data_IF_408747475797
#
_entry.id   IF_408747475797
#
_cell.length_a   1.000
_cell.length_b   1.000
_cell.length_c   1.000
_cell.angle_alpha   90.00
_cell.angle_beta   90.00
_cell.angle_gamma   90.00
#
_symmetry.space_group_name_H-M   'P 1'
#
loop_
_entity.id
_entity.type
_entity.pdbx_description
1 polymer ?
#
# COMPACT_ATOMS: atom_id res chain seq x y z
N UNK A 1 22.65 -15.92 29.40
CA UNK A 1 23.54 -14.40 28.66
C UNK A 1 22.73 -13.75 27.84
N UNK A 2 21.18 -14.27 26.70
CA UNK A 2 20.21 -13.59 25.91
C UNK A 2 19.45 -12.84 27.07
N UNK A 3 19.44 -13.46 28.38
CA UNK A 3 18.32 -12.11 29.08
C UNK A 3 19.11 -10.75 29.34
N UNK A 4 20.64 -11.08 29.94
CA UNK A 4 21.04 -9.56 30.45
C UNK A 4 21.28 -8.81 29.53
N UNK A 5 21.40 -9.52 28.03
CA UNK A 5 21.46 -8.52 27.05
C UNK A 5 20.18 -8.17 27.17
N UNK A 6 18.72 -8.62 26.47
CA UNK A 6 17.63 -8.45 26.77
C UNK A 6 17.52 -6.74 28.19
N UNK A 7 17.63 -7.22 29.38
CA UNK A 7 18.01 -6.19 30.25
C UNK A 7 18.76 -4.98 29.52
N UNK A 8 19.80 -5.51 29.61
CA UNK A 8 20.76 -4.09 29.03
C UNK A 8 20.12 -3.15 27.73
N UNK A 9 19.62 -3.92 27.09
CA UNK A 9 18.54 -3.30 25.83
C UNK A 9 17.61 -2.39 26.38
N UNK A 10 16.56 -2.91 26.77
CA UNK A 10 15.90 -2.63 27.82
C UNK A 10 16.03 -0.70 29.00
N UNK A 11 17.43 -1.15 29.48
CA UNK A 11 17.69 -0.47 29.97
C UNK A 11 18.45 1.20 29.39
N UNK A 12 19.00 0.78 28.54
CA UNK A 12 19.32 1.39 27.54
C UNK A 12 18.33 2.33 26.58
N UNK A 13 17.33 1.79 26.14
CA UNK A 13 16.17 2.02 25.70
C UNK A 13 15.34 3.29 26.80
N UNK A 14 15.16 2.88 27.87
CA UNK A 14 14.61 3.27 28.71
C UNK A 14 15.26 4.90 29.02
N UNK A 15 16.57 4.51 29.85
CA UNK A 15 17.66 6.12 29.37
C UNK A 15 17.43 6.63 28.57
N UNK A 16 17.40 6.33 27.00
CA UNK A 16 17.46 7.20 26.26
C UNK A 16 16.24 7.96 26.05
N UNK A 17 14.94 7.05 26.13
CA UNK A 17 13.37 7.60 26.44
C UNK A 17 13.76 9.11 27.26
N UNK A 18 13.91 8.74 28.24
CA UNK A 18 14.08 9.25 29.73
C UNK A 18 15.02 10.95 29.27
N UNK A 19 16.00 10.96 28.83
CA UNK A 19 16.72 11.65 28.25
C UNK A 19 16.20 12.59 27.15
N UNK A 20 15.31 12.01 26.40
CA UNK A 20 14.42 12.42 25.19
C UNK A 20 13.13 14.01 25.63
N UNK A 21 12.78 12.88 26.92
CA UNK A 21 11.35 13.64 27.80
C UNK A 21 12.14 14.57 28.76
N UNK A 22 13.48 14.82 29.07
CA UNK A 22 13.92 16.05 29.91
C UNK A 22 14.13 17.05 28.39
N UNK A 23 14.28 16.67 27.49
CA UNK A 23 14.66 17.77 26.27
C UNK A 23 13.44 17.95 25.93
N UNK A 24 12.54 17.49 25.72
CA UNK A 24 10.86 18.06 24.71
C UNK A 24 10.52 18.73 26.35
N UNK A 25 10.46 18.43 28.10
CA UNK A 25 10.18 18.96 28.89
C UNK A 25 10.72 20.47 28.33
N UNK A 26 12.18 21.03 28.17
CA UNK A 26 12.37 21.95 28.30
C UNK A 26 11.63 23.05 26.90
N UNK A 27 10.86 22.46 26.09
CA UNK A 27 10.62 23.05 24.82
C UNK A 27 11.52 24.09 24.27
N UNK A 28 13.12 23.29 24.09
CA UNK A 28 13.97 24.07 23.20
C UNK A 28 14.09 23.98 21.92
N UNK A 29 13.53 22.74 22.21
CA UNK A 29 13.61 22.01 20.67
C UNK A 29 12.07 21.97 19.98
N UNK A 30 12.53 21.77 18.32
CA UNK A 30 10.60 21.22 18.25
C UNK A 30 10.43 20.34 18.42
N UNK A 31 8.92 19.80 18.49
CA UNK A 31 8.82 18.26 18.67
C UNK A 31 8.83 17.38 17.90
N UNK A 32 8.86 17.54 16.25
CA UNK A 32 8.91 16.92 15.46
C UNK A 32 10.75 16.75 15.35
N UNK A 33 11.41 17.26 15.48
CA UNK A 33 12.61 17.39 15.90
C UNK A 33 13.34 16.08 17.06
N UNK A 34 12.42 15.72 17.91
CA UNK A 34 12.28 15.49 19.06
C UNK A 34 12.03 13.81 18.67
N UNK A 35 10.76 13.88 18.13
CA UNK A 35 10.22 12.92 17.57
C UNK A 35 10.95 11.68 16.46
N UNK A 36 12.09 12.98 15.41
CA UNK A 36 13.17 11.97 14.72
C UNK A 36 14.27 11.53 15.11
N UNK A 37 14.77 12.36 16.42
CA UNK A 37 15.70 11.80 17.47
C UNK A 37 15.42 10.17 18.20
N UNK A 38 13.78 10.36 18.49
CA UNK A 38 13.63 9.13 19.17
C UNK A 38 13.69 7.99 17.86
N UNK A 39 12.88 8.45 16.53
CA UNK A 39 13.57 7.45 15.40
C UNK A 39 14.41 6.67 14.84
N UNK A 40 15.21 7.84 15.00
CA UNK A 40 16.85 7.43 14.50
C UNK A 40 17.41 6.46 15.63
N UNK A 41 17.04 6.71 16.86
CA UNK A 41 17.70 6.05 17.87
C UNK A 41 17.14 5.09 18.04
N UNK A 42 15.82 4.73 17.59
CA UNK A 42 15.06 3.31 17.82
C UNK A 42 15.64 2.59 16.72
N UNK A 43 16.29 3.61 15.68
CA UNK A 43 16.22 2.41 14.40
C UNK A 43 17.86 1.87 14.16
N UNK A 44 18.74 2.86 15.09
CA UNK A 44 20.23 2.18 15.34
C UNK A 44 19.97 1.07 16.37
N UNK A 45 18.91 0.77 17.18
CA UNK A 45 18.55 0.01 18.96
C UNK A 45 18.03 -1.36 17.49
N UNK A 46 17.57 -0.75 16.47
CA UNK A 46 17.01 -2.29 15.18
C UNK A 46 17.81 -2.62 14.73
N UNK A 47 18.88 -1.80 14.26
CA UNK A 47 19.63 -1.99 13.58
C UNK A 47 21.18 -3.26 14.28
N UNK A 48 21.32 -2.86 15.39
CA UNK A 48 22.25 -3.44 16.74
C UNK A 48 21.02 -5.24 16.91
N UNK A 49 20.87 -5.43 16.51
CA UNK A 49 19.71 -6.65 16.59
C UNK A 49 20.36 -7.88 16.57
N UNK A 50 20.75 -8.14 15.32
CA UNK A 50 21.65 -8.91 14.57
C UNK A 50 22.50 -9.57 15.04
N UNK A 51 23.19 -8.22 15.66
CA UNK A 51 24.66 -7.97 16.34
C UNK A 51 24.65 -8.78 17.86
N UNK A 52 23.72 -8.73 18.05
CA UNK A 52 23.41 -8.66 19.70
C UNK A 52 22.89 -9.90 20.06
N UNK A 53 21.96 -10.51 19.12
CA UNK A 53 21.28 -11.61 19.82
C UNK A 53 21.03 -13.00 18.49
N UNK A 54 21.36 -14.32 18.55
CA UNK A 54 21.65 -15.14 18.09
C UNK A 54 20.17 -15.54 18.27
N UNK A 55 19.44 -16.09 18.94
CA UNK A 55 18.03 -16.24 19.27
C UNK A 55 16.95 -15.53 18.92
N UNK A 56 16.67 -15.94 17.80
CA UNK A 56 14.65 -15.28 16.90
C UNK A 56 13.98 -14.56 18.19
N UNK A 57 13.67 -15.76 19.49
CA UNK A 57 12.89 -15.75 20.13
C UNK A 57 12.88 -14.68 21.24
N UNK A 58 14.56 -14.11 21.45
CA UNK A 58 14.79 -12.78 22.39
C UNK A 58 14.72 -11.35 22.43
N UNK A 59 14.52 -11.60 20.64
CA UNK A 59 14.52 -10.51 19.99
C UNK A 59 13.07 -10.18 20.13
N UNK A 60 12.01 -11.41 19.37
CA UNK A 60 10.71 -11.29 19.31
C UNK A 60 9.77 -11.33 20.88
N UNK A 61 10.45 -11.42 22.22
CA UNK A 61 9.83 -11.03 23.33
C UNK A 61 10.53 -9.81 23.65
N UNK A 62 11.75 -8.99 23.53
CA UNK A 62 11.96 -7.59 23.77
C UNK A 62 10.78 -6.74 22.84
N UNK A 63 10.48 -7.38 21.71
CA UNK A 63 9.90 -6.23 20.69
C UNK A 63 8.27 -6.63 21.49
N UNK A 64 7.91 -7.53 22.11
CA UNK A 64 6.36 -7.62 22.49
C UNK A 64 6.86 -6.78 23.61
N UNK A 65 7.54 -6.58 24.86
CA UNK A 65 7.43 -6.06 25.96
C UNK A 65 7.88 -4.36 25.78
N UNK A 66 8.49 -4.31 24.33
CA UNK A 66 8.31 -2.88 23.93
C UNK A 66 7.30 -1.99 23.56
N UNK A 67 6.33 -3.05 22.67
CA UNK A 67 5.18 -3.02 22.37
C UNK A 67 3.96 -2.18 23.21
N UNK A 68 3.94 -3.33 24.57
CA UNK A 68 3.16 -3.13 25.70
C UNK A 68 3.50 -2.20 26.64
N UNK A 69 5.00 -1.82 26.63
CA UNK A 69 5.14 -0.05 26.95
C UNK A 69 4.62 1.10 26.74
N UNK A 70 5.09 1.20 24.88
CA UNK A 70 4.20 1.96 24.52
C UNK A 70 2.99 2.07 24.25
N UNK A 71 2.23 1.17 24.31
CA UNK A 71 0.76 1.00 24.31
C UNK A 71 0.23 1.30 25.31
N UNK A 72 0.45 0.86 26.75
CA UNK A 72 0.74 1.48 27.92
C UNK A 72 0.70 2.66 28.09
N UNK A 73 2.29 3.62 27.74
CA UNK A 73 2.21 4.91 27.54
C UNK A 73 0.96 5.48 27.41
N UNK A 74 0.61 5.07 26.11
CA UNK A 74 -0.53 5.88 25.10
C UNK A 74 -1.59 5.69 25.70
N UNK A 75 -2.26 4.73 26.54
CA UNK A 75 -3.57 4.40 27.27
C UNK A 75 -3.25 5.30 28.73
N UNK A 76 -2.15 5.77 29.07
CA UNK A 76 -2.36 6.65 30.29
C UNK A 76 -3.42 8.25 30.11
N UNK A 77 -4.63 8.19 30.40
CA UNK A 77 -5.19 9.27 30.21
C UNK A 77 -4.66 10.21 31.50
N UNK A 78 -3.59 11.29 31.09
CA UNK A 78 -3.68 12.46 32.10
C UNK A 78 -2.42 12.69 33.25
N UNK A 79 -1.47 11.77 33.28
CA UNK A 79 -0.30 11.90 34.38
C UNK A 79 0.66 11.87 34.05
N UNK A 80 1.06 11.44 32.63
CA UNK A 80 2.23 11.74 32.03
C UNK A 80 2.62 12.51 30.75
N UNK A 81 1.99 13.90 31.13
CA UNK A 81 2.37 14.83 29.51
C UNK A 81 3.71 14.93 29.22
N UNK A 82 5.06 14.87 29.70
CA UNK A 82 5.68 14.99 29.10
C UNK A 82 6.23 13.36 28.24
N UNK A 83 6.00 12.49 28.20
CA UNK A 83 6.24 11.08 27.85
C UNK A 83 5.90 10.80 26.31
N UNK A 84 4.71 11.43 26.48
CA UNK A 84 3.57 11.12 25.50
C UNK A 84 3.38 12.53 24.24
N UNK A 85 4.09 13.12 24.89
CA UNK A 85 5.01 14.62 23.50
C UNK A 85 6.01 13.85 22.72
N UNK A 86 6.49 13.17 23.80
CA UNK A 86 7.73 12.92 22.90
C UNK A 86 7.51 11.65 21.83
N UNK A 87 6.17 11.29 21.83
CA UNK A 87 5.81 10.16 20.81
C UNK A 87 4.22 10.89 20.17
N UNK A 88 3.99 12.00 20.22
CA UNK A 88 2.65 12.52 20.10
C UNK A 88 3.05 14.06 19.79
N UNK A 89 3.55 14.55 18.64
CA UNK A 89 3.09 15.72 18.28
C UNK A 89 2.04 17.05 18.60
N UNK A 90 1.78 17.83 19.34
CA UNK A 90 0.72 18.43 19.38
C UNK A 90 -0.12 18.46 18.14
N UNK A 91 0.00 18.80 17.00
CA UNK A 91 -0.86 18.39 15.46
C UNK A 91 -1.29 17.02 15.50
N UNK A 92 -0.59 16.39 15.68
CA UNK A 92 -0.66 15.06 15.12
C UNK A 92 -0.66 13.75 15.87
N UNK A 93 -1.51 12.93 16.03
CA UNK A 93 -1.87 11.45 16.46
C UNK A 93 -1.05 10.56 15.54
N UNK A 94 -0.22 9.74 15.44
CA UNK A 94 0.48 8.82 14.71
C UNK A 94 0.45 7.71 15.55
N UNK A 95 0.29 6.64 14.79
CA UNK A 95 1.11 5.18 15.42
C UNK A 95 2.27 4.58 14.76
N UNK A 96 3.03 5.37 14.34
CA UNK A 96 4.32 5.36 13.53
C UNK A 96 5.05 4.39 14.42
N UNK A 97 5.33 4.71 16.23
CA UNK A 97 6.27 4.12 16.66
C UNK A 97 5.80 2.77 16.32
N UNK A 98 4.58 2.25 17.05
CA UNK A 98 3.89 0.89 16.99
C UNK A 98 4.32 0.25 15.83
N UNK A 99 3.94 0.86 14.42
CA UNK A 99 4.31 0.37 12.89
C UNK A 99 5.77 0.39 12.89
N UNK A 100 6.64 0.90 13.48
CA UNK A 100 8.12 1.13 13.29
C UNK A 100 8.31 -0.31 14.24
N UNK A 101 8.21 -0.57 14.97
CA UNK A 101 8.56 -1.66 16.28
C UNK A 101 8.03 -2.87 14.98
N UNK A 102 6.92 -3.38 14.73
CA UNK A 102 6.30 -4.20 13.85
C UNK A 102 6.93 -4.32 12.73
N UNK A 103 7.58 -3.51 12.26
CA UNK A 103 8.43 -3.80 11.04
C UNK A 103 10.19 -4.53 10.98
N UNK A 104 10.24 -3.81 12.66
CA UNK A 104 11.74 -4.88 13.03
C UNK A 104 11.46 -5.94 13.63
N UNK A 105 10.55 -6.26 14.01
CA UNK A 105 10.10 -7.25 14.79
C UNK A 105 9.74 -8.26 13.10
N UNK A 106 8.82 -7.69 12.55
CA UNK A 106 8.46 -8.38 11.23
C UNK A 106 9.78 -8.67 10.39
N UNK A 107 10.37 -7.79 10.17
CA UNK A 107 12.22 -8.03 9.31
C UNK A 107 12.90 -8.78 10.09
N UNK A 108 12.65 -8.88 11.37
CA UNK A 108 13.51 -10.05 12.13
C UNK A 108 13.36 -11.03 11.79
N UNK A 109 12.08 -11.55 12.14
CA UNK A 109 11.72 -13.22 11.45
C UNK A 109 11.59 -13.43 10.07
N UNK A 110 11.64 -12.66 8.84
CA UNK A 110 11.44 -12.74 7.77
C UNK A 110 12.68 -12.70 6.66
N UNK A 111 13.92 -11.91 7.50
CA UNK A 111 15.24 -11.98 7.80
C UNK A 111 16.73 -11.63 8.24
N UNK A 112 16.07 -12.00 9.22
CA UNK A 112 17.80 -11.66 10.04
C UNK A 112 18.76 -12.53 10.16
N UNK A 113 18.80 -13.46 9.27
CA UNK A 113 19.65 -14.32 8.22
C UNK A 113 20.49 -13.75 7.21
N UNK A 114 19.84 -12.87 6.71
CA UNK A 114 20.30 -12.04 5.88
C UNK A 114 20.48 -10.57 5.89
N UNK A 115 21.77 -10.29 6.35
CA UNK A 115 22.02 -8.68 7.52
C UNK A 115 21.51 -7.57 6.00
N UNK A 116 21.87 -7.70 5.09
CA UNK A 116 21.84 -6.70 3.68
C UNK A 116 20.15 -6.71 3.76
N UNK A 117 19.09 -7.38 3.67
CA UNK A 117 18.05 -7.74 3.33
C UNK A 117 16.94 -7.12 4.77
N UNK A 118 17.73 -7.62 6.25
CA UNK A 118 17.62 -6.71 7.36
C UNK A 118 17.74 -5.10 7.38
N UNK A 119 18.78 -5.18 7.11
CA UNK A 119 19.56 -3.26 7.28
C UNK A 119 19.35 -2.27 6.57
N UNK A 120 18.88 -2.62 5.12
CA UNK A 120 18.79 -1.72 4.42
C UNK A 120 17.59 -1.35 4.36
N UNK A 121 16.15 -1.91 4.42
CA UNK A 121 14.73 -1.13 5.07
C UNK A 121 14.68 -0.07 6.30
N UNK A 122 15.56 -0.69 7.12
CA UNK A 122 15.68 -0.18 8.26
C UNK A 122 16.25 1.22 8.18
N UNK A 123 17.16 1.39 7.70
CA UNK A 123 18.58 2.25 7.39
C UNK A 123 17.59 3.41 6.41
N UNK A 124 16.79 2.85 5.52
CA UNK A 124 16.25 4.03 4.27
C UNK A 124 14.92 4.35 5.62
N UNK A 125 14.46 3.63 5.82
CA UNK A 125 13.45 4.36 7.18
C UNK A 125 13.58 5.52 8.17
N UNK A 126 15.13 4.93 8.46
CA UNK A 126 15.34 5.59 9.63
C UNK A 126 16.41 6.78 9.13
N UNK A 127 16.84 6.87 8.39
CA UNK A 127 17.28 8.11 7.93
C UNK A 127 16.37 9.34 6.74
N UNK A 128 15.65 8.29 5.94
CA UNK A 128 15.08 9.05 4.50
C UNK A 128 13.77 9.65 5.41
N UNK A 129 13.20 9.01 6.18
CA UNK A 129 12.04 9.82 6.66
C UNK A 129 12.13 10.26 8.00
N UNK A 130 13.30 10.63 8.56
CA UNK A 130 13.75 11.72 9.23
C UNK A 130 14.06 13.23 8.53
N UNK A 131 15.31 12.92 7.54
CA UNK A 131 15.07 13.95 6.66
C UNK A 131 13.94 14.58 5.93
N UNK A 132 13.59 13.59 5.47
CA UNK A 132 11.90 14.18 4.64
C UNK A 132 11.12 14.92 5.27
N UNK A 133 10.93 14.26 6.94
CA UNK A 133 10.29 15.29 8.11
C UNK A 133 10.62 16.26 8.59
N UNK A 134 12.27 16.63 8.77
CA UNK A 134 12.43 17.49 8.92
C UNK A 134 12.66 18.85 8.11
N UNK A 135 12.87 18.37 6.84
CA UNK A 135 12.90 19.03 5.75
C UNK A 135 11.26 19.39 5.52
N UNK A 136 10.37 18.56 5.53
CA UNK A 136 8.85 18.98 5.07
C UNK A 136 8.47 19.80 6.21
N UNK A 137 9.05 20.29 7.72
CA UNK A 137 8.44 21.05 8.54
C UNK A 137 8.92 22.36 8.57
N UNK A 138 10.38 22.42 8.43
CA UNK A 138 11.56 23.41 8.15
C UNK A 138 11.71 24.33 7.29
N UNK A 139 11.39 23.54 6.07
CA UNK A 139 11.99 24.37 4.91
C UNK A 139 10.65 24.10 3.56
N UNK A 140 9.46 23.73 3.81
CA UNK A 140 8.47 23.32 2.91
C UNK A 140 7.76 24.36 2.39
N UNK A 141 7.68 25.08 1.16
CA UNK A 141 7.24 25.89 0.32
C UNK A 141 5.96 25.19 -0.70
N UNK A 142 5.94 24.20 -1.21
CA UNK A 142 4.87 23.65 -1.92
C UNK A 142 3.92 22.61 -1.02
N UNK A 143 3.06 22.71 -0.25
CA UNK A 143 2.34 21.64 0.20
C UNK A 143 1.59 21.29 -1.01
N UNK A 144 1.11 19.89 -0.51
CA UNK A 144 -0.19 19.16 -1.30
C UNK A 144 -1.24 18.56 -0.36
N UNK A 145 -2.39 18.59 -0.44
CA UNK A 145 -3.16 17.46 0.51
C UNK A 145 -3.61 16.03 -0.33
N UNK A 146 -2.68 15.30 0.51
CA UNK A 146 -3.42 13.71 0.05
C UNK A 146 -4.39 13.16 0.23
N UNK A 147 -5.50 13.38 0.85
CA UNK A 147 -6.89 13.09 1.84
C UNK A 147 -6.58 13.01 3.09
N UNK A 148 -5.35 12.44 3.79
CA UNK A 148 -5.16 12.30 5.01
C UNK A 148 -4.53 12.99 6.04
N UNK A 149 -3.66 14.24 5.12
CA UNK A 149 -3.05 15.16 5.83
C UNK A 149 -2.42 15.45 4.66
N UNK A 150 -1.46 16.73 4.77
CA UNK A 150 -0.37 17.59 4.20
C UNK A 150 0.74 17.10 3.85
N UNK A 151 1.05 16.86 2.93
CA UNK A 151 2.68 16.50 2.41
C UNK A 151 3.59 18.05 1.51
N UNK A 152 4.80 17.81 1.56
CA UNK A 152 5.41 18.39 0.76
C UNK A 152 6.30 18.02 -0.21
N UNK A 153 6.01 18.80 -1.81
CA UNK A 153 7.42 18.29 -2.96
C UNK A 153 8.45 18.54 -2.24
N UNK A 154 9.04 19.04 -1.62
CA UNK A 154 10.72 19.59 -0.70
C UNK A 154 10.59 17.92 0.46
N UNK A 155 9.75 17.79 0.78
CA UNK A 155 10.04 16.33 1.76
C UNK A 155 9.84 14.68 0.87
N UNK A 156 9.39 14.89 -0.35
CA UNK A 156 9.19 13.88 -1.15
C UNK A 156 10.66 13.59 -1.34
N UNK A 157 11.26 15.32 -2.49
CA UNK A 157 12.03 15.26 -2.72
C UNK A 157 13.64 14.65 -2.54
N UNK A 158 13.52 15.15 -0.98
CA UNK A 158 14.55 14.98 0.28
C UNK A 158 14.83 13.24 0.32
N UNK A 159 13.29 12.62 0.64
CA UNK A 159 12.98 10.99 0.56
C UNK A 159 13.61 10.46 -0.36
N UNK A 160 13.55 10.82 -1.81
CA UNK A 160 13.97 10.17 -2.91
C UNK A 160 15.38 10.69 -2.87
N UNK A 161 15.74 11.68 -2.70
CA UNK A 161 17.40 12.14 -2.31
C UNK A 161 18.16 11.07 -2.10
N UNK A 162 17.88 11.07 -0.32
CA UNK A 162 18.63 10.49 0.36
C UNK A 162 18.24 9.30 0.31
N UNK A 163 17.57 8.60 0.11
CA UNK A 163 17.44 6.69 -0.36
C UNK A 163 18.07 6.53 -1.33
N UNK A 164 17.98 6.88 -2.39
CA UNK A 164 19.06 6.90 -3.50
C UNK A 164 20.55 6.98 -2.87
N UNK A 165 20.98 8.23 -2.62
CA UNK A 165 22.34 8.10 -1.82
C UNK A 165 22.54 6.95 -0.60
N UNK A 166 21.87 6.75 0.16
CA UNK A 166 21.68 5.60 0.83
C UNK A 166 22.15 3.80 0.04
N UNK A 167 21.06 4.04 -0.45
CA UNK A 167 20.96 2.65 -1.87
C UNK A 167 22.21 2.70 -2.16
N UNK A 168 22.84 3.34 -2.80
CA UNK A 168 24.23 3.35 -3.86
C UNK A 168 25.03 2.95 -3.22
N UNK A 169 25.64 3.59 -1.81
CA UNK A 169 26.50 3.64 -1.36
C UNK A 169 26.24 2.50 0.06
N UNK A 170 25.00 1.91 0.03
CA UNK A 170 24.89 0.34 0.73
C UNK A 170 25.37 -0.69 0.10
N UNK A 171 24.41 -0.89 -1.19
CA UNK A 171 25.36 -1.99 -2.08
C UNK A 171 26.61 -1.93 -2.94
N UNK A 172 27.08 -0.51 -2.76
CA UNK A 172 28.50 -0.76 -3.64
C UNK A 172 29.66 -1.10 -2.14
N UNK A 173 29.26 -1.10 -0.33
CA UNK A 173 30.23 -1.79 0.50
C UNK A 173 29.78 -3.02 0.68
N UNK A 174 27.87 -3.69 0.68
CA UNK A 174 27.64 -4.59 1.22
C UNK A 174 26.82 -5.66 0.42
N UNK A 175 26.90 -5.08 -1.22
CA UNK A 175 26.74 -6.50 -1.96
C UNK A 175 27.77 -6.52 -3.08
N UNK A 176 27.42 -7.77 -3.82
CA UNK A 176 28.44 -8.08 -5.22
C UNK A 176 27.74 -7.52 -6.23
N UNK A 177 26.84 -6.51 -6.50
CA UNK A 177 26.16 -6.75 -7.85
C UNK A 177 27.27 -5.26 -8.73
N UNK A 178 26.70 -5.95 -9.96
CA UNK A 178 27.45 -5.11 -10.70
C UNK A 178 27.03 -3.75 -10.78
N UNK A 179 27.75 -2.58 -11.48
CA UNK A 179 27.44 -1.34 -10.67
C UNK A 179 26.44 -0.52 -12.18
N UNK A 180 26.10 -1.18 -12.96
CA UNK A 180 24.78 -0.91 -13.87
C UNK A 180 23.84 -1.27 -12.34
N UNK A 181 23.83 -2.26 -11.95
CA UNK A 181 22.28 -2.93 -11.09
C UNK A 181 22.39 -1.89 -9.92
N UNK A 182 23.38 -1.43 -9.36
CA UNK A 182 23.66 -0.87 -8.09
C UNK A 182 23.04 0.64 -8.73
N UNK A 183 23.03 0.96 -9.64
CA UNK A 183 22.32 2.00 -9.94
C UNK A 183 20.73 2.49 -10.31
N UNK A 184 20.77 1.21 -11.06
CA UNK A 184 19.10 0.83 -11.85
C UNK A 184 17.97 0.71 -10.27
N UNK A 185 19.07 -0.59 -9.31
CA UNK A 185 18.11 -0.79 -8.40
C UNK A 185 17.80 0.35 -6.84
N UNK A 186 18.61 1.47 -7.13
CA UNK A 186 18.88 2.43 -6.45
C UNK A 186 17.87 3.18 -6.65
N UNK A 187 17.69 3.79 -8.15
CA UNK A 187 16.69 4.48 -8.52
C UNK A 187 15.35 3.94 -8.38
N UNK A 188 15.00 2.99 -8.88
CA UNK A 188 13.65 1.80 -8.66
C UNK A 188 13.38 2.09 -7.40
N UNK A 189 14.28 1.86 -5.80
CA UNK A 189 13.83 1.42 -4.45
C UNK A 189 13.61 3.52 -4.06
N UNK A 190 14.35 4.43 -4.94
CA UNK A 190 13.91 5.73 -3.95
C UNK A 190 12.89 6.30 -4.63
N UNK A 191 12.44 5.52 -6.07
CA UNK A 191 10.99 5.98 -6.93
C UNK A 191 10.23 5.71 -5.82
N UNK A 192 10.20 4.40 -5.82
CA UNK A 192 8.98 3.69 -5.18
C UNK A 192 8.82 3.87 -3.69
N UNK A 193 9.73 4.13 -2.88
CA UNK A 193 9.81 4.42 -1.64
C UNK A 193 9.36 5.80 -1.46
N UNK A 194 9.37 6.52 -2.13
CA UNK A 194 9.29 7.88 -2.36
C UNK A 194 7.68 8.38 -2.33
N UNK A 195 7.02 7.31 -3.20
CA UNK A 195 5.62 7.24 -4.14
C UNK A 195 5.16 6.80 -2.71
N UNK A 196 5.60 5.58 -2.09
CA UNK A 196 4.80 4.52 -0.86
C UNK A 196 4.81 5.38 0.08
N UNK A 197 5.66 6.84 1.08
CA UNK A 197 6.18 7.51 1.88
C UNK A 197 4.35 8.58 1.38
N UNK A 198 4.08 9.23 -0.16
CA UNK A 198 3.39 10.15 -0.17
C UNK A 198 2.04 9.57 -0.49
N UNK A 199 1.82 8.32 -0.53
CA UNK A 199 0.33 7.63 -0.53
C UNK A 199 0.33 6.85 1.02
N UNK A 200 1.10 7.00 2.13
CA UNK A 200 0.70 6.85 3.74
C UNK A 200 0.64 7.75 4.03
N UNK A 201 -0.61 7.13 5.42
CA UNK A 201 -1.14 7.86 6.35
C UNK A 201 -0.70 7.47 7.57
N UNK A 202 -0.97 8.00 8.42
CA UNK A 202 -0.48 7.96 9.78
C UNK A 202 -0.21 7.08 10.73
N UNK A 203 1.69 6.88 9.92
CA UNK A 203 2.60 6.64 10.41
C UNK A 203 2.52 5.34 9.45
N UNK A 204 1.33 4.56 8.86
CA UNK A 204 1.89 3.93 7.91
C UNK A 204 3.11 3.29 7.16
N UNK A 205 3.98 4.50 6.37
CA UNK A 205 4.93 4.50 6.06
C UNK A 205 5.91 3.84 6.74
N UNK A 206 6.10 3.94 8.04
CA UNK A 206 6.31 3.01 9.02
C UNK A 206 6.53 1.58 9.40
N UNK A 207 5.81 1.22 8.37
CA UNK A 207 5.12 -0.35 8.18
C UNK A 207 5.48 -0.73 6.46
N UNK A 208 5.06 -0.02 5.59
CA UNK A 208 4.45 -0.40 4.38
C UNK A 208 6.32 -0.06 3.85
N UNK A 209 7.21 0.99 4.01
CA UNK A 209 7.94 0.99 3.49
C UNK A 209 9.18 0.00 3.50
N UNK A 210 9.53 -0.23 4.88
CA UNK A 210 10.60 -1.70 5.39
C UNK A 210 10.05 -2.94 4.71
N UNK A 211 8.81 -3.20 4.40
CA UNK A 211 8.18 -4.55 4.35
C UNK A 211 8.20 -4.13 2.73
N UNK A 212 8.13 -3.31 2.26
CA UNK A 212 8.07 -2.90 0.64
C UNK A 212 9.83 -3.63 0.00
N UNK A 213 10.71 -2.30 1.13
CA UNK A 213 12.46 -2.79 0.22
C UNK A 213 12.67 -4.26 0.65
N UNK A 214 11.77 -4.77 1.32
CA UNK A 214 12.60 -6.26 1.83
C UNK A 214 11.76 -7.41 0.75
N UNK A 215 10.54 -6.79 0.32
CA UNK A 215 10.09 -7.84 -0.75
C UNK A 215 10.75 -7.18 -1.94
N UNK A 216 11.14 -6.19 -2.40
CA UNK A 216 11.66 -5.39 -3.34
C UNK A 216 13.04 -6.02 -3.76
N UNK A 217 13.75 -6.26 -2.86
CA UNK A 217 15.20 -6.54 -2.79
C UNK A 217 15.38 -8.32 -3.19
N UNK A 218 14.46 -8.75 -2.29
CA UNK A 218 13.84 -10.12 -2.70
C UNK A 218 13.72 -10.71 -3.99
N UNK A 219 12.78 -10.31 -4.80
CA UNK A 219 12.63 -10.22 -5.75
C UNK A 219 13.19 -9.31 -7.22
N UNK A 220 14.32 -8.78 -6.78
CA UNK A 220 15.07 -7.76 -7.88
C UNK A 220 16.50 -7.75 -7.68
N UNK A 221 17.09 -7.94 -6.46
CA UNK A 221 18.20 -7.46 -5.86
C UNK A 221 19.52 -8.35 -7.39
N UNK A 222 19.08 -9.62 -7.33
CA UNK A 222 19.94 -10.52 -7.80
C UNK A 222 19.96 -10.73 -9.59
N UNK A 223 18.61 -9.93 -10.18
CA UNK A 223 18.18 -9.88 -11.88
C UNK A 223 19.12 -9.28 -12.72
N UNK A 224 19.42 -9.19 -13.79
CA UNK A 224 20.39 -9.35 -14.64
C UNK A 224 19.84 -7.92 -15.54
N UNK A 225 21.24 -7.27 -15.50
CA UNK A 225 21.05 -5.70 -15.94
C UNK A 225 19.96 -5.39 -17.15
N UNK A 226 19.55 -6.44 -17.99
CA UNK A 226 19.03 -6.65 -19.26
C UNK A 226 17.18 -6.66 -18.11
N UNK A 227 17.02 -7.24 -17.43
CA UNK A 227 15.74 -7.34 -16.72
C UNK A 227 15.55 -6.31 -15.70
N UNK A 228 16.22 -5.68 -15.01
CA UNK A 228 16.16 -4.22 -14.50
C UNK A 228 15.76 -3.20 -15.19
N UNK A 229 16.41 -3.15 -16.34
CA UNK A 229 16.43 -2.40 -17.32
C UNK A 229 14.64 -2.02 -17.94
N UNK A 230 14.12 -3.23 -17.98
CA UNK A 230 13.10 -3.65 -18.41
C UNK A 230 11.66 -3.20 -17.84
N UNK A 231 12.04 -3.28 -15.88
CA UNK A 231 11.34 -2.81 -14.92
C UNK A 231 11.46 -1.63 -15.14
N UNK A 232 12.66 -0.69 -15.30
CA UNK A 232 12.65 0.55 -15.42
C UNK A 232 12.16 1.41 -16.46
N UNK A 233 12.21 0.55 -17.24
CA UNK A 233 11.28 1.27 -18.85
C UNK A 233 9.83 1.07 -18.50
N UNK A 234 9.48 -0.15 -17.89
CA UNK A 234 7.64 -0.06 -17.50
C UNK A 234 7.17 0.96 -16.62
N UNK A 235 8.25 1.18 -15.57
CA UNK A 235 8.02 2.37 -14.44
C UNK A 235 7.64 3.98 -15.06
N UNK A 236 8.85 4.13 -16.28
CA UNK A 236 8.62 5.07 -16.72
C UNK A 236 7.36 5.64 -17.72
N UNK A 237 6.98 4.24 -18.51
CA UNK A 237 6.15 4.19 -19.57
C UNK A 237 4.61 4.20 -18.64
N UNK A 238 4.52 3.67 -17.22
CA UNK A 238 3.09 3.60 -16.56
C UNK A 238 3.65 5.10 -15.96
N UNK A 239 4.28 5.63 -15.60
CA UNK A 239 4.69 7.46 -15.18
C UNK A 239 3.68 8.09 -16.64
N UNK A 240 4.36 8.31 -17.90
CA UNK A 240 4.01 8.69 -18.80
C UNK A 240 2.27 8.46 -18.75
N UNK A 241 1.90 7.08 -18.63
CA UNK A 241 0.50 6.68 -19.58
C UNK A 241 -0.46 7.73 -18.06
N UNK A 242 0.15 7.94 -16.65
CA UNK A 242 -0.39 8.10 -16.16
C UNK A 242 -0.54 10.05 -15.99
N UNK A 243 0.59 10.89 -16.53
CA UNK A 243 0.52 12.01 -16.32
C UNK A 243 -0.38 12.11 -17.60
N UNK A 244 -0.17 11.93 -18.46
CA UNK A 244 -0.84 12.11 -20.02
C UNK A 244 -2.39 12.15 -19.28
N UNK A 245 -2.85 11.01 -19.06
CA UNK A 245 -4.19 10.75 -18.23
C UNK A 245 -4.79 11.35 -17.13
N UNK A 246 -3.74 12.20 -16.34
CA UNK A 246 -4.17 13.06 -15.16
C UNK A 246 -5.54 13.97 -15.23
N UNK A 247 -5.88 14.56 -16.39
CA UNK A 247 -6.95 15.20 -16.70
C UNK A 247 -8.19 14.34 -17.16
N UNK A 248 -7.83 13.47 -17.84
CA UNK A 248 -8.56 12.19 -18.47
C UNK A 248 -9.11 10.81 -17.25
N UNK A 249 -9.52 11.03 -16.10
CA UNK A 249 -9.56 10.44 -15.02
C UNK A 249 -10.66 10.99 -13.71
N UNK A 250 -11.23 10.23 -13.13
CA UNK A 250 -12.36 10.84 -12.19
C UNK A 250 -10.86 10.97 -10.42
N UNK A 251 -10.00 9.69 -10.97
CA UNK A 251 -9.86 9.53 -9.71
C UNK A 251 -8.96 10.96 -9.38
N UNK A 252 -8.35 10.73 -7.72
CA UNK A 252 -8.03 12.02 -6.75
C UNK A 252 -6.31 11.86 -7.54
N UNK A 253 -5.60 12.85 -6.95
CA UNK A 253 -3.81 13.00 -7.54
C UNK A 253 -3.24 11.72 -6.94
N UNK A 254 -3.85 11.99 -5.18
CA UNK A 254 -3.38 10.78 -4.10
C UNK A 254 -3.60 9.59 -4.88
N UNK A 255 -4.62 9.12 -5.99
CA UNK A 255 -5.22 7.69 -6.11
C UNK A 255 -4.26 7.78 -7.44
N UNK A 256 -4.30 8.10 -7.94
CA UNK A 256 -3.41 8.26 -9.51
C UNK A 256 -1.64 7.89 -9.70
N UNK A 257 -1.53 8.88 -7.95
CA UNK A 257 0.22 7.92 -7.62
C UNK A 257 0.18 6.56 -7.25
N UNK A 258 -1.12 6.40 -6.12
CA UNK A 258 -1.23 5.10 -5.52
C UNK A 258 -1.88 4.26 -6.93
N UNK A 259 -2.48 4.41 -7.91
CA UNK A 259 -2.58 3.49 -9.00
C UNK A 259 -1.11 3.40 -9.75
N UNK A 260 0.12 4.02 -9.83
CA UNK A 260 1.08 3.63 -10.31
C UNK A 260 1.52 2.62 -9.40
N UNK A 261 1.86 2.82 -8.61
CA UNK A 261 2.80 2.03 -7.47
C UNK A 261 1.84 1.02 -7.59
N UNK A 262 0.31 0.69 -7.60
CA UNK A 262 0.23 -0.70 -7.66
C UNK A 262 0.09 -1.30 -8.80
N UNK A 263 0.40 -0.80 -9.62
CA UNK A 263 0.43 -1.27 -10.90
C UNK A 263 1.51 -1.98 -10.79
N UNK A 264 3.19 -0.71 -10.56
CA UNK A 264 4.30 -1.69 -10.44
C UNK A 264 4.46 -2.43 -9.58
N UNK A 265 3.85 -2.73 -8.35
CA UNK A 265 3.85 -3.87 -7.46
C UNK A 265 3.44 -5.38 -8.08
N UNK A 266 2.31 -4.96 -9.08
CA UNK A 266 1.43 -6.14 -9.47
C UNK A 266 2.42 -6.82 -10.84
N UNK A 267 3.08 -5.67 -11.42
CA UNK A 267 4.01 -6.22 -12.59
C UNK A 267 5.61 -7.04 -12.02
N UNK A 268 6.12 -6.06 -10.73
CA UNK A 268 7.27 -6.64 -10.11
C UNK A 268 6.61 -8.43 -10.00
N UNK A 269 5.60 -8.40 -8.83
CA UNK A 269 5.09 -9.83 -8.46
C UNK A 269 4.68 -10.78 -9.66
N UNK A 270 3.81 -10.51 -10.42
CA UNK A 270 3.43 -11.07 -11.72
C UNK A 270 3.78 -10.92 -12.95
N UNK A 271 4.61 -10.10 -13.33
CA UNK A 271 5.22 -9.63 -14.53
C UNK A 271 3.69 -9.29 -15.17
N UNK A 272 4.06 -8.87 -16.85
CA UNK A 272 3.31 -8.33 -17.55
C UNK A 272 1.87 -8.67 -18.08
N UNK A 273 1.63 -10.06 -17.89
CA UNK A 273 0.39 -10.59 -17.78
C UNK A 273 -0.78 -10.32 -16.79
N UNK A 274 -0.21 -10.28 -15.73
CA UNK A 274 -0.86 -9.38 -13.93
C UNK A 274 -0.77 -7.97 -14.14
N UNK A 275 -0.02 -7.18 -15.03
CA UNK A 275 -0.50 -5.64 -15.18
C UNK A 275 -2.02 -5.26 -15.98
N UNK A 276 -1.81 -6.33 -17.13
CA UNK A 276 -2.95 -6.03 -18.26
C UNK A 276 -4.01 -5.42 -17.57
N UNK A 277 -5.03 -6.31 -16.61
CA UNK A 277 -6.38 -6.17 -16.37
C UNK A 277 -6.49 -4.61 -15.22
N UNK A 278 -5.51 -4.84 -14.35
CA UNK A 278 -5.75 -3.10 -13.16
C UNK A 278 -5.09 -1.89 -14.47
N UNK A 279 -4.12 -2.15 -15.57
CA UNK A 279 -3.89 -0.98 -16.58
C UNK A 279 -5.33 -0.97 -17.52
N UNK A 280 -6.10 -1.80 -17.69
CA UNK A 280 -7.19 -1.19 -18.81
C UNK A 280 -8.18 -0.97 -18.14
N UNK A 281 -8.29 -1.81 -16.71
CA UNK A 281 -9.61 -0.77 -15.93
C UNK A 281 -8.72 0.41 -15.16
N UNK A 282 -7.54 0.82 -15.76
CA UNK A 282 -7.67 2.25 -15.16
C UNK A 282 -7.80 3.17 -16.53
N UNK A 283 -7.20 2.77 -17.44
CA UNK A 283 -7.66 3.32 -19.06
C UNK A 283 -9.32 3.20 -19.30
N UNK A 284 -9.36 2.87 -19.54
CA UNK A 284 -11.22 2.31 -19.29
C UNK A 284 -12.20 3.10 -18.29
N UNK A 285 -11.19 3.43 -17.43
CA UNK A 285 -12.46 3.82 -16.23
C UNK A 285 -13.30 5.37 -16.94
N UNK A 286 -12.62 6.27 -17.21
CA UNK A 286 -12.87 7.44 -17.61
C UNK A 286 -13.99 6.98 -19.04
N UNK A 287 -13.37 6.56 -19.90
CA UNK A 287 -14.27 6.58 -21.05
C UNK A 287 -15.44 5.79 -21.25
N UNK A 288 -15.99 4.46 -20.15
CA UNK A 288 -16.47 3.83 -20.11
C UNK A 288 -17.51 4.11 -19.29
N UNK A 289 -17.23 4.80 -18.49
CA UNK A 289 -18.24 4.76 -16.76
C UNK A 289 -18.60 6.14 -17.28
N UNK A 290 -19.97 6.28 -16.91
CA UNK A 290 -20.88 7.73 -16.94
C UNK A 290 -20.33 8.59 -16.14
N UNK A 291 -20.28 9.84 -17.19
CA UNK A 291 -20.38 11.18 -16.04
C UNK A 291 -20.88 11.99 -15.73
N UNK A 292 -20.62 12.01 -14.15
CA UNK A 292 -22.09 12.81 -13.37
C UNK A 292 -21.58 14.16 -13.13
N UNK A 293 -22.32 15.03 -13.19
CA UNK A 293 -21.56 16.72 -12.70
C UNK A 293 -21.54 16.31 -10.98
N UNK A 294 -20.88 17.78 -10.86
CA UNK A 294 -20.29 17.49 -9.47
C UNK A 294 -19.63 16.51 -8.33
N UNK A 295 -19.68 15.05 -9.18
CA UNK A 295 -18.98 14.31 -8.54
C UNK A 295 -17.92 14.11 -7.86
N UNK A 296 -17.79 13.47 -6.78
CA UNK A 296 -16.45 13.76 -6.15
C UNK A 296 -15.77 12.68 -6.84
N UNK A 297 -14.48 13.16 -6.56
CA UNK A 297 -12.85 12.45 -7.37
C UNK A 297 -13.01 11.37 -6.51
N UNK A 298 -12.87 9.74 -6.88
CA UNK A 298 -12.80 8.76 -6.24
C UNK A 298 -11.50 9.09 -5.25
N UNK A 299 -11.41 8.14 -4.00
CA UNK A 299 -9.90 8.68 -3.35
C UNK A 299 -9.91 7.57 -3.05
N UNK A 300 -7.91 8.01 -2.56
CA UNK A 300 -7.39 6.47 -2.41
C UNK A 300 -7.83 5.28 -1.51
N UNK A 301 -9.10 6.02 -1.09
CA UNK A 301 -9.73 4.71 0.14
C UNK A 301 -10.11 3.34 -1.27
N UNK A 302 -10.69 3.87 -1.88
CA UNK A 302 -11.59 3.38 -2.92
C UNK A 302 -10.79 2.32 -3.58
N UNK A 303 -10.02 3.20 -3.90
CA UNK A 303 -8.56 2.85 -5.37
C UNK A 303 -7.74 0.96 -4.04
N UNK A 304 -7.86 1.74 -3.08
CA UNK A 304 -7.19 0.51 -1.96
C UNK A 304 -7.88 -0.70 -1.89
N UNK A 305 -9.72 -0.38 -1.62
CA UNK A 305 -9.98 -1.42 -1.48
C UNK A 305 -10.03 -2.82 -2.77
N UNK A 306 -10.27 -2.05 -3.97
CA UNK A 306 -10.39 -2.78 -5.21
C UNK A 306 -8.84 -3.31 -5.20
N UNK A 307 -7.94 -2.85 -4.92
CA UNK A 307 -6.45 -3.06 -4.73
C UNK A 307 -6.24 -4.48 -4.37
N UNK A 308 -6.52 -4.47 -3.02
CA UNK A 308 -6.27 -5.51 -1.48
C UNK A 308 -7.20 -6.37 -2.27
N UNK A 309 -8.86 -6.38 -3.08
CA UNK A 309 -9.61 -7.38 -2.52
C UNK A 309 -8.88 -8.53 -4.39
N UNK A 310 -8.24 -7.94 -5.32
CA UNK A 310 -7.86 -8.30 -6.61
C UNK A 310 -6.57 -8.60 -6.42
N UNK A 311 -5.29 -8.06 -5.13
CA UNK A 311 -3.90 -8.66 -5.51
C UNK A 311 -4.25 -10.09 -4.49
N UNK A 312 -5.36 -10.32 -3.56
CA UNK A 312 -4.95 -12.35 -3.00
C UNK A 312 -5.02 -12.74 -3.89
N UNK A 313 -5.83 -12.88 -5.21
CA UNK A 313 -5.83 -13.74 -6.40
C UNK A 313 -4.26 -14.19 -6.86
N UNK A 314 -3.65 -13.09 -6.87
CA UNK A 314 -1.80 -13.11 -8.08
C UNK A 314 -0.99 -13.46 -6.41
N UNK A 315 -1.27 -13.28 -5.26
CA UNK A 315 -0.41 -13.46 -3.96
C UNK A 315 -0.61 -15.60 -3.87
N UNK A 316 -2.22 -15.57 -4.09
CA UNK A 316 -2.37 -17.32 -4.17
C UNK A 316 -2.15 -17.96 -4.88
N UNK A 317 -1.60 -17.21 -6.64
CA UNK A 317 -1.50 -18.04 -7.40
C UNK A 317 -0.17 -18.17 -7.44
N UNK A 318 0.51 -17.42 -6.79
CA UNK A 318 2.67 -17.52 -7.09
C UNK A 318 2.55 -18.45 -5.67
N UNK A 319 1.94 -18.40 -4.32
CA UNK A 319 1.82 -19.05 -3.49
C UNK A 319 1.49 -20.97 -3.37
N UNK A 320 0.47 -20.72 -4.71
CA UNK A 320 -0.11 -22.45 -4.79
C UNK A 320 0.24 -22.86 -6.30
N UNK A 321 0.88 -22.24 -7.11
CA UNK A 321 1.29 -22.67 -8.21
C UNK A 321 0.50 -22.68 -8.94
N UNK A 322 -0.75 -21.90 -8.82
CA UNK A 322 -2.39 -22.62 -9.98
C UNK A 322 -2.19 -20.75 -10.86
N UNK A 323 -1.94 -21.48 -11.85
CA UNK A 323 -2.16 -20.51 -12.99
C UNK A 323 -3.89 -20.46 -13.15
N UNK A 324 -4.44 -20.94 -13.03
CA UNK A 324 -5.75 -21.12 -13.16
C UNK A 324 -6.40 -19.50 -12.01
N UNK A 325 -5.79 -19.58 -10.99
CA UNK A 325 -5.96 -18.15 -10.00
C UNK A 325 -6.21 -16.86 -11.25
N UNK A 326 -5.04 -16.83 -12.56
CA UNK A 326 -5.13 -15.67 -12.65
C UNK A 326 -6.92 -15.31 -13.65
N UNK A 327 -7.25 -16.59 -13.67
CA UNK A 327 -8.33 -16.27 -14.54
C UNK A 327 -9.73 -15.30 -13.22
N UNK A 328 -9.54 -15.89 -12.14
CA UNK A 328 -10.47 -15.79 -10.76
C UNK A 328 -9.67 -14.41 -11.01
N UNK A 329 -8.42 -13.79 -11.14
CA UNK A 329 -7.90 -12.20 -10.68
C UNK A 329 -8.41 -11.42 -12.31
N UNK A 330 -8.86 -11.87 -13.44
CA UNK A 330 -9.33 -11.44 -14.42
C UNK A 330 -10.88 -10.71 -14.22
N UNK A 331 -11.53 -12.05 -13.55
CA UNK A 331 -13.12 -12.53 -13.07
C UNK A 331 -12.96 -10.87 -11.86
N UNK A 332 -12.61 -11.14 -11.09
CA UNK A 332 -12.75 -9.83 -10.29
C UNK A 332 -12.51 -8.75 -10.50
N UNK A 333 -11.72 -8.17 -11.38
CA UNK A 333 -11.29 -7.26 -12.17
C UNK A 333 -12.77 -6.49 -12.87
N UNK A 334 -13.34 -7.71 -13.79
CA UNK A 334 -14.07 -7.44 -14.91
C UNK A 334 -15.18 -7.36 -13.74
N UNK A 335 -16.10 -7.50 -12.82
CA UNK A 335 -16.64 -7.58 -11.78
C UNK A 335 -17.01 -6.31 -11.28
N UNK A 336 -15.64 -5.61 -10.92
CA UNK A 336 -15.67 -4.76 -9.87
C UNK A 336 -15.73 -3.62 -10.84
N UNK A 337 -15.14 -3.69 -12.61
CA UNK A 337 -15.71 -2.65 -13.48
C UNK A 337 -17.22 -2.42 -14.10
N UNK A 338 -18.03 -3.59 -14.15
CA UNK A 338 -19.27 -3.41 -14.00
C UNK A 338 -20.24 -2.86 -12.72
N UNK A 339 -19.98 -3.23 -11.34
CA UNK A 339 -20.47 -2.67 -10.52
C UNK A 339 -19.93 -1.19 -10.39
N UNK A 340 -18.74 -0.96 -10.62
CA UNK A 340 -18.51 0.67 -10.32
C UNK A 340 -19.14 1.00 -11.72
N UNK A 341 -19.80 0.88 -13.20
CA UNK A 341 -20.32 1.47 -13.89
C UNK A 341 -21.91 1.60 -13.41
N UNK A 342 -22.66 0.48 -12.68
CA UNK A 342 -23.76 0.75 -12.31
C UNK A 342 -23.80 1.82 -11.34
N UNK A 343 -22.85 1.91 -10.55
CA UNK A 343 -22.82 2.50 -9.04
C UNK A 343 -22.90 4.46 -9.85
N UNK A 344 -22.11 4.28 -10.79
CA UNK A 344 -21.70 6.08 -12.07
C UNK A 344 -22.74 6.01 -12.23
N UNK A 345 -23.52 4.90 -13.08
CA UNK A 345 -24.99 5.32 -13.49
C UNK A 345 -26.16 6.02 -12.81
N UNK A 346 -25.80 5.20 -11.61
CA UNK A 346 -27.48 5.53 -9.99
C UNK A 346 -26.73 7.09 -9.53
N UNK A 347 -26.03 7.57 -9.52
CA UNK A 347 -24.99 8.63 -9.21
C UNK A 347 -25.46 10.25 -10.16
N UNK A 348 -25.56 9.27 -11.42
CA UNK A 348 -26.29 10.50 -12.46
C UNK A 348 -27.87 10.65 -12.76
N UNK A 349 -28.00 10.19 -12.02
CA UNK A 349 -30.23 9.64 -12.12
C UNK A 349 -30.60 9.72 -10.72
N UNK A 350 -31.18 11.00 -11.03
CA UNK A 350 -32.05 11.47 -9.20
C UNK A 350 -32.88 10.68 -8.84
N UNK A 351 -33.94 10.55 -10.12
CA UNK A 351 -35.51 9.93 -9.83
C UNK A 351 -34.95 8.46 -9.87
N UNK A 352 -35.05 7.59 -8.79
CA UNK A 352 -34.79 6.61 -8.32
C UNK A 352 -36.24 6.15 -8.00
N UNK A 353 -37.31 5.54 -9.32
CA UNK A 353 -38.14 5.12 -8.70
C UNK A 353 -38.33 3.42 -9.33
N UNK A 354 -37.61 2.49 -10.31
CA UNK A 354 -37.56 1.59 -10.31
C UNK A 354 -35.92 0.68 -11.61
N UNK A 355 -35.87 -0.21 -11.43
CA UNK A 355 -35.16 -1.54 -11.48
C UNK A 355 -35.48 -0.96 -13.11
N UNK A 356 -34.45 -0.55 -13.35
CA UNK A 356 -33.87 -0.14 -15.00
C UNK A 356 -32.87 -1.04 -15.73
N UNK A 357 -33.78 -2.13 -15.91
CA UNK A 357 -33.31 -3.22 -16.70
C UNK A 357 -32.08 -2.98 -17.84
N UNK A 358 -31.88 -2.25 -18.67
CA UNK A 358 -31.14 -1.52 -19.67
C UNK A 358 -29.87 -1.38 -18.88
N UNK A 359 -29.83 -0.51 -17.47
CA UNK A 359 -28.38 -0.28 -16.86
C UNK A 359 -27.82 -1.44 -16.66
N UNK A 360 -28.41 -2.21 -16.14
CA UNK A 360 -27.92 -3.45 -15.46
C UNK A 360 -27.79 -4.25 -16.49
N UNK A 361 -28.30 -4.72 -17.86
CA UNK A 361 -27.73 -5.29 -18.74
C UNK A 361 -26.53 -4.27 -19.53
N UNK A 362 -26.51 -3.09 -19.57
CA UNK A 362 -25.66 -2.57 -19.89
C UNK A 362 -24.28 -2.87 -18.96
N UNK A 363 -24.30 -2.74 -17.52
CA UNK A 363 -23.38 -2.96 -16.79
C UNK A 363 -22.12 -4.55 -17.30
N UNK A 364 -23.46 -5.60 -16.85
CA UNK A 364 -23.14 -7.00 -17.06
C UNK A 364 -22.58 -7.08 -18.64
N UNK A 365 -22.93 -6.18 -19.83
CA UNK A 365 -22.35 -6.17 -21.38
C UNK A 365 -20.79 -5.83 -21.05
N UNK A 366 -20.68 -4.37 -20.39
CA UNK A 366 -19.27 -3.76 -19.99
C UNK A 366 -18.27 -5.32 -19.24
N UNK A 367 -18.70 -5.74 -18.19
CA UNK A 367 -17.88 -6.76 -17.52
C UNK A 367 -17.83 -7.50 -18.48
N UNK A 368 -18.78 -8.47 -19.21
CA UNK A 368 -18.38 -9.41 -19.90
C UNK A 368 -17.41 -8.69 -21.10
N UNK A 369 -17.12 -7.64 -21.44
CA UNK A 369 -16.53 -7.53 -22.70
C UNK A 369 -15.39 -7.26 -22.34
N UNK A 370 -15.22 -6.49 -20.67
CA UNK A 370 -13.84 -6.34 -19.90
C UNK A 370 -13.41 -7.97 -19.94
N UNK A 371 -14.28 -8.91 -19.67
CA UNK A 371 -13.44 -10.18 -19.33
C UNK A 371 -13.25 -10.24 -20.50
N UNK A 372 -13.75 -10.47 -21.98
CA UNK A 372 -13.47 -11.24 -23.02
C UNK A 372 -12.14 -10.84 -23.75
N UNK A 373 -12.14 -9.48 -23.28
CA UNK A 373 -10.79 -8.89 -24.29
C UNK A 373 -9.72 -9.23 -23.19
N UNK A 374 -9.45 -9.29 -21.84
CA UNK A 374 -9.00 -9.58 -21.16
C UNK A 374 -8.58 -11.40 -21.20
N UNK A 375 -9.67 -12.07 -21.74
CA UNK A 375 -9.46 -13.42 -21.50
C UNK A 375 -8.71 -14.08 -22.89
N UNK A 376 -9.41 -13.15 -24.23
CA UNK A 376 -8.66 -13.92 -25.52
C UNK A 376 -7.06 -13.47 -25.31
N UNK A 377 -6.62 -11.74 -25.19
CA UNK A 377 -5.31 -11.79 -25.25
C UNK A 377 -4.47 -12.33 -24.12
N UNK A 378 -4.45 -12.90 -23.24
CA UNK A 378 -3.79 -13.37 -21.99
C UNK A 378 -4.41 -15.28 -21.90
N UNK A 379 -5.26 -15.03 -22.11
CA UNK A 379 -5.95 -16.65 -21.35
C UNK A 379 -4.71 -17.47 -22.43
N UNK A 380 -4.29 -18.49 -21.98
CA UNK A 380 -3.68 -20.03 -22.95
C UNK A 380 -4.52 -20.82 -22.34
N UNK A 381 -5.44 -20.99 -21.50
CA UNK A 381 -6.68 -22.42 -21.50
C UNK A 381 -7.69 -22.03 -21.94
N UNK A 382 -7.95 -23.31 -22.15
CA UNK A 382 -9.77 -23.10 -22.19
C UNK A 382 -10.60 -23.93 -21.64
N UNK A 383 -11.38 -23.57 -20.34
CA UNK A 383 -11.62 -23.91 -19.53
C UNK A 383 -13.68 -23.90 -19.55
N UNK A 384 -14.45 -24.73 -20.09
CA UNK A 384 -15.36 -24.38 -20.45
C UNK A 384 -16.50 -24.49 -19.32
N UNK A 385 -16.06 -25.30 -18.05
CA UNK A 385 -16.60 -25.28 -16.81
C UNK A 385 -16.38 -23.86 -15.97
N UNK A 386 -15.07 -23.13 -16.27
CA UNK A 386 -15.01 -21.83 -15.41
C UNK A 386 -15.68 -20.65 -16.42
N UNK A 387 -15.44 -20.59 -17.05
CA UNK A 387 -16.45 -19.71 -17.91
C UNK A 387 -17.31 -19.73 -18.19
N UNK A 388 -18.19 -20.91 -17.78
CA UNK A 388 -19.78 -20.91 -17.78
C UNK A 388 -19.81 -20.07 -16.12
N UNK A 389 -19.13 -21.01 -15.67
CA UNK A 389 -19.21 -19.92 -14.15
C UNK A 389 -18.91 -18.62 -14.10
N UNK A 390 -17.92 -17.95 -14.64
CA UNK A 390 -17.34 -16.42 -14.92
C UNK A 390 -18.75 -16.06 -15.33
N UNK A 391 -19.53 -15.93 -16.54
CA UNK A 391 -20.33 -15.51 -17.11
C UNK A 391 -21.79 -15.46 -15.84
N UNK A 392 -22.03 -16.83 -15.53
CA UNK A 392 -23.40 -16.43 -14.29
C UNK A 392 -23.14 -15.99 -12.93
N UNK A 393 -21.60 -15.76 -12.58
CA UNK A 393 -21.01 -15.21 -11.65
C UNK A 393 -21.44 -13.89 -11.57
N UNK A 394 -20.49 -13.26 -12.75
CA UNK A 394 -20.30 -11.83 -13.17
C UNK A 394 -22.02 -10.85 -13.21
N UNK A 395 -23.12 -12.07 -13.74
CA UNK A 395 -24.19 -11.58 -13.93
C UNK A 395 -24.96 -11.66 -12.36
N UNK A 396 -24.57 -12.42 -11.82
CA UNK A 396 -25.54 -12.67 -10.09
C UNK A 396 -24.84 -11.75 -9.81
N UNK A 397 -23.50 -11.28 -9.17
CA UNK A 397 -22.71 -10.71 -8.53
C UNK A 397 -23.04 -9.14 -9.02
N UNK A 398 -23.63 -8.75 -10.04
CA UNK A 398 -24.20 -7.07 -10.21
C UNK A 398 -25.69 -7.09 -9.95
N UNK A 399 -26.32 -8.23 -10.03
CA UNK A 399 -27.65 -8.24 -10.12
C UNK A 399 -28.30 -8.30 -7.98
N UNK A 400 -26.72 -9.22 -7.10
CA UNK A 400 -26.14 -8.91 -5.68
C UNK A 400 -26.47 -7.71 -5.41
N UNK A 401 -25.24 -6.87 -5.90
CA UNK A 401 -25.25 -5.99 -5.94
C UNK A 401 -26.30 -4.65 -5.35
N UNK A 402 -26.86 -4.72 -6.77
CA UNK A 402 -27.90 -3.91 -7.31
C UNK A 402 -29.56 -4.12 -5.94
N UNK A 403 -29.41 -5.67 -5.94
CA UNK A 403 -30.32 -5.48 -4.64
C UNK A 403 -29.82 -5.54 -3.33
N UNK A 404 -29.24 -5.94 -3.28
CA UNK A 404 -28.30 -5.30 -2.09
C UNK A 404 -28.42 -3.13 -1.58
N UNK A 405 -27.97 -2.50 -2.36
CA UNK A 405 -28.40 -0.90 -2.81
C UNK A 405 -29.78 -1.10 -2.52
N UNK A 406 -30.59 -1.47 -3.04
CA UNK A 406 -32.41 -0.82 -2.84
C UNK A 406 -32.55 -1.53 -1.63
N UNK A 407 -32.20 -2.59 -1.16
CA UNK A 407 -32.88 -2.79 0.51
C UNK A 407 -32.53 -2.03 1.48
N UNK A 408 -30.92 -1.75 1.24
CA UNK A 408 -30.38 -0.42 2.01
C UNK A 408 -31.44 0.80 1.73
N UNK A 409 -31.50 1.49 0.45
CA UNK A 409 -32.72 2.34 0.36
C UNK A 409 -33.49 2.42 0.90
N UNK A 410 -34.54 1.44 0.96
CA UNK A 410 -35.53 1.22 1.89
C UNK A 410 -35.68 1.35 3.67
N UNK A 411 -34.51 0.70 4.15
CA UNK A 411 -34.44 0.64 5.57
C UNK A 411 -33.46 2.28 5.62
N UNK A 412 -32.80 2.68 5.35
CA UNK A 412 -32.22 3.85 5.89
C UNK A 412 -32.98 4.84 5.14
N UNK A 413 -34.16 5.27 4.88
CA UNK A 413 -35.24 6.46 4.33
C UNK A 413 -34.02 7.39 3.86
N UNK A 414 -33.26 6.91 2.75
CA UNK A 414 -33.27 7.79 1.49
C UNK A 414 -31.80 8.14 2.03
N UNK A 415 -31.34 8.12 2.92
CA UNK A 415 -29.93 8.46 3.55
C UNK A 415 -28.90 8.03 2.34
N UNK A 416 -28.18 9.19 1.27
CA UNK A 416 -27.09 8.54 0.34
C UNK A 416 -25.80 8.26 0.90
N UNK A 417 -25.63 6.71 0.53
CA UNK A 417 -24.49 5.78 1.27
C UNK A 417 -23.19 6.60 0.44
N UNK A 418 -22.32 6.99 0.91
CA UNK A 418 -21.02 7.62 0.12
C UNK A 418 -20.24 6.76 -0.73
N UNK A 419 -19.33 7.64 -1.31
CA UNK A 419 -18.85 6.31 -2.57
C UNK A 419 -18.06 5.41 -1.98
N UNK A 420 -16.99 5.52 -1.17
CA UNK A 420 -16.53 4.92 -0.89
C UNK A 420 -17.16 3.29 0.32
N UNK A 421 -18.25 3.78 1.00
CA UNK A 421 -18.89 2.34 1.45
C UNK A 421 -19.37 1.66 0.27
N UNK A 422 -19.74 2.52 -0.89
CA UNK A 422 -20.31 1.94 -2.10
C UNK A 422 -19.01 0.43 -2.82
N UNK A 423 -18.21 1.03 -2.81
CA UNK A 423 -16.49 0.46 -3.37
C UNK A 423 -16.49 -0.74 -2.55
N UNK A 424 -16.48 -0.62 -0.96
CA UNK A 424 -16.51 -1.20 -0.34
C UNK A 424 -17.37 -2.67 0.09
N UNK A 425 -18.66 -2.05 -0.13
CA UNK A 425 -19.65 -3.82 -0.75
C UNK A 425 -19.76 -4.21 -1.78
N UNK A 426 -19.01 -3.31 -2.59
CA UNK A 426 -18.63 -3.79 -3.94
C UNK A 426 -17.53 -5.17 -3.83
N UNK A 427 -16.47 -4.56 -2.77
CA UNK A 427 -15.36 -5.17 -3.15
C UNK A 427 -15.40 -6.45 -1.76
N UNK A 428 -16.81 -6.28 -1.08
CA UNK A 428 -17.11 -7.91 -0.50
C UNK A 428 -17.62 -8.51 -1.40
N UNK A 429 -19.01 -8.28 -2.36
CA UNK A 429 -20.09 -9.00 -3.35
C UNK A 429 -18.54 -9.86 -4.15
N UNK A 430 -17.42 -8.66 -4.35
CA UNK A 430 -16.31 -9.34 -5.72
C UNK A 430 -15.80 -10.36 -5.19
N UNK A 431 -15.10 -10.45 -3.63
CA UNK A 431 -14.67 -11.39 -2.81
C UNK A 431 -15.59 -12.81 -2.90
N UNK A 432 -16.76 -12.73 -2.70
CA UNK A 432 -17.55 -13.80 -2.09
C UNK A 432 -17.52 -14.05 -3.63
N UNK A 433 -18.05 -14.09 -4.77
CA UNK A 433 -17.88 -14.26 -6.25
C UNK A 433 -16.79 -14.67 -6.38
N UNK A 434 -15.73 -14.37 -6.09
CA UNK A 434 -14.22 -14.93 -6.73
C UNK A 434 -14.42 -16.28 -5.90
N UNK A 435 -14.69 -16.49 -4.46
CA UNK A 435 -14.25 -17.62 -3.17
C UNK A 435 -15.30 -18.75 -4.08
N UNK A 436 -16.59 -18.67 -4.92
CA UNK A 436 -17.64 -19.32 -5.23
C UNK A 436 -16.80 -19.37 -6.76
N UNK A 437 -15.91 -18.92 -7.72
CA UNK A 437 -15.81 -19.49 -8.50
C UNK A 437 -14.43 -20.01 -8.17
N UNK A 438 -13.16 -20.18 -7.24
CA UNK A 438 -12.57 -20.86 -6.95
C UNK A 438 -12.88 -21.95 -6.66
N UNK A 439 -13.71 -22.29 -5.74
CA UNK A 439 -14.53 -23.65 -5.34
C UNK A 439 -14.94 -24.61 -6.52
N UNK A 440 -15.64 -23.53 -8.18
CA UNK A 440 -15.73 -24.36 -9.51
C UNK A 440 -14.67 -24.61 -9.61
N UNK A 441 -13.39 -23.48 -10.02
CA UNK A 441 -12.04 -23.90 -10.57
C UNK A 441 -11.39 -24.94 -10.15
N UNK A 442 -11.36 -25.18 -8.28
CA UNK A 442 -10.74 -26.19 -7.81
C UNK A 442 -11.50 -27.85 -7.98
N UNK A 443 -12.44 -27.90 -8.54
CA UNK A 443 -13.45 -29.08 -8.57
C UNK A 443 -13.04 -29.30 -10.23
#
# INVERSE_FOLDING_TARGET
MEIVKMIFVLAAFILFFLLLNKLEKSEKLNSEFIRKILHIGSGIGGLSLPFIFERKSSVVILGIVFLVLLVSIRAMKHKVTGFKKVLETKNRKTLGDIYFIMSILGLWLVSSDNKVMYALPLIILMLSDAFAALIGEFYSKYKFNTGFGTKSIEGSVTFFLTTYFICINFFLFFSDIGSINIVLVSLLLSILTMILEVISWNGLDNLFVPFFVYMFLRLNLYLTEKELMYKFWVIVILFVIIILNRKKTTLTRTAQTASLFFLYIIMIMGGIRWLIPPLTMYLGYYHFTPKVEGQIKDSLKGLLTIAFTTSIWLVLSIVMDKDKLFLIYIFSFSLHFGIINLIRDNAGNVNREAFRMNFLLGSIGKALLFFVINYIILSESLDLKMLVGIIVLIIGGIFIYETVMKIYYIIEKEKELSGETKVFITSGIVFCCSLLLLGIGML
#
